data_IF_603479121880
#
_entry.id   IF_603479121880
#
_cell.length_a   1.000
_cell.length_b   1.000
_cell.length_c   1.000
_cell.angle_alpha   90.00
_cell.angle_beta   90.00
_cell.angle_gamma   90.00
#
_symmetry.space_group_name_H-M   'P 1'
#
loop_
_entity.id
_entity.type
_entity.pdbx_description
1 polymer ?
#
# COMPACT_ATOMS: atom_id res chain seq x y z
N UNK A 1 29.67 42.51 -5.53
CA UNK A 1 29.47 41.05 -5.60
C UNK A 1 29.37 40.28 -4.88
N UNK A 2 27.95 39.84 -4.52
CA UNK A 2 28.02 38.74 -3.24
C UNK A 2 26.25 38.49 -2.19
N UNK A 3 25.28 39.25 -3.58
CA UNK A 3 23.87 38.40 -3.60
C UNK A 3 23.93 36.80 -4.13
N UNK A 4 24.71 36.47 -4.84
CA UNK A 4 24.11 35.49 -5.60
C UNK A 4 24.72 34.46 -5.11
N UNK A 5 25.55 34.30 -4.00
CA UNK A 5 26.48 33.21 -3.38
C UNK A 5 25.14 32.46 -2.23
N UNK A 6 24.83 33.54 -1.55
CA UNK A 6 24.29 32.95 -0.35
C UNK A 6 22.66 32.62 -0.99
N UNK A 7 22.38 32.86 -1.70
CA UNK A 7 20.73 32.67 -2.14
C UNK A 7 20.82 31.21 -2.63
N UNK A 8 22.50 31.01 -3.65
CA UNK A 8 22.53 29.22 -4.10
C UNK A 8 22.92 28.37 -2.88
N UNK A 9 23.26 28.86 -1.62
CA UNK A 9 23.81 28.37 -0.72
C UNK A 9 22.43 27.71 0.12
N UNK A 10 21.37 28.48 0.77
CA UNK A 10 20.38 28.56 1.11
C UNK A 10 19.15 27.88 0.25
N UNK A 11 19.31 27.49 -0.93
CA UNK A 11 18.99 26.65 -1.93
C UNK A 11 19.10 25.74 -1.79
N UNK A 12 20.64 25.43 -2.04
CA UNK A 12 20.93 23.85 -2.00
C UNK A 12 20.75 23.40 -0.27
N UNK A 13 20.82 23.84 0.71
CA UNK A 13 21.06 23.54 1.64
C UNK A 13 19.15 23.13 1.81
N UNK A 14 18.34 24.09 1.56
CA UNK A 14 17.03 23.33 1.45
C UNK A 14 16.36 22.24 0.18
N UNK A 15 17.14 21.98 -0.35
CA UNK A 15 17.16 20.82 -1.13
C UNK A 15 17.10 20.00 -0.86
N UNK A 16 18.77 19.74 0.05
CA UNK A 16 19.17 18.79 0.81
C UNK A 16 18.06 18.25 1.93
N UNK A 17 17.64 19.12 2.57
CA UNK A 17 16.78 19.29 3.93
C UNK A 17 15.57 18.70 2.80
N UNK A 18 14.71 18.84 1.82
CA UNK A 18 13.92 19.13 1.45
C UNK A 18 13.72 17.10 0.99
N UNK A 19 15.19 16.77 0.27
CA UNK A 19 15.02 15.44 -0.28
C UNK A 19 15.41 14.35 1.30
N UNK A 20 15.82 14.62 2.41
CA UNK A 20 16.21 14.09 3.80
C UNK A 20 14.54 13.43 3.65
N UNK A 21 13.97 14.74 4.03
CA UNK A 21 12.61 14.57 4.84
C UNK A 21 12.19 13.38 4.17
N UNK A 22 11.69 13.49 2.96
CA UNK A 22 11.04 12.69 1.74
C UNK A 22 11.18 11.55 2.18
N UNK A 23 12.41 11.15 1.96
CA UNK A 23 13.36 9.79 2.18
C UNK A 23 13.24 9.27 3.18
N UNK A 24 12.67 9.97 4.53
CA UNK A 24 12.47 9.33 5.71
C UNK A 24 11.26 8.90 5.79
N UNK A 25 10.16 9.91 5.63
CA UNK A 25 8.72 9.67 5.23
C UNK A 25 8.63 8.34 4.43
N UNK A 26 8.70 8.49 3.39
CA UNK A 26 9.00 7.25 2.60
C UNK A 26 9.23 5.91 3.22
N UNK A 27 10.15 6.05 3.96
CA UNK A 27 10.82 4.69 4.80
C UNK A 27 9.52 4.44 6.16
N UNK A 28 9.61 5.13 6.56
CA UNK A 28 8.71 4.96 7.90
C UNK A 28 7.18 4.66 6.99
N UNK A 29 6.77 5.43 6.23
CA UNK A 29 5.40 4.71 5.54
C UNK A 29 5.04 3.49 5.48
N UNK A 30 6.24 2.88 4.45
CA UNK A 30 6.36 1.63 4.09
C UNK A 30 6.45 0.85 5.09
N UNK A 31 7.65 1.01 6.44
CA UNK A 31 7.36 0.28 7.39
C UNK A 31 6.29 0.24 8.13
N UNK A 32 5.14 1.15 8.36
CA UNK A 32 3.86 1.13 8.86
C UNK A 32 3.08 0.08 8.18
N UNK A 33 3.24 0.22 6.69
CA UNK A 33 2.33 -0.46 5.81
C UNK A 33 2.73 -1.80 5.47
N UNK A 34 3.93 -2.40 6.07
CA UNK A 34 4.62 -3.78 5.81
C UNK A 34 4.07 -4.24 7.53
N UNK A 35 4.39 -3.30 8.34
CA UNK A 35 3.85 -3.67 9.64
C UNK A 35 2.37 -4.08 9.82
N UNK A 36 1.25 -3.32 9.39
CA UNK A 36 -0.04 -4.18 9.19
C UNK A 36 -0.55 -5.19 8.51
N UNK A 37 0.08 -5.62 7.10
CA UNK A 37 -0.24 -6.83 6.89
C UNK A 37 0.82 -8.20 7.72
N UNK A 38 1.94 -7.77 8.75
CA UNK A 38 2.68 -8.75 9.15
C UNK A 38 1.69 -9.95 10.21
N UNK A 39 0.76 -9.52 11.23
CA UNK A 39 0.14 -10.85 11.74
C UNK A 39 -0.61 -11.38 10.71
N UNK A 40 -1.37 -11.06 9.84
CA UNK A 40 -1.91 -12.21 8.68
C UNK A 40 -1.47 -12.84 8.01
N UNK A 41 0.14 -12.85 7.77
CA UNK A 41 1.18 -12.66 6.60
C UNK A 41 1.23 -14.36 6.59
N UNK A 42 1.42 -14.90 7.93
CA UNK A 42 1.58 -16.76 8.10
C UNK A 42 0.13 -17.74 7.80
N UNK A 43 -0.76 -16.46 8.37
CA UNK A 43 -1.93 -17.41 8.45
C UNK A 43 -2.81 -17.37 6.87
N UNK A 44 -2.61 -16.26 5.81
CA UNK A 44 -2.93 -16.24 5.33
C UNK A 44 -2.20 -17.00 3.72
N UNK A 45 -0.78 -16.92 4.15
CA UNK A 45 -0.27 -17.82 3.23
C UNK A 45 -0.59 -19.43 3.24
N UNK A 46 -0.53 -19.79 4.08
CA UNK A 46 -1.20 -21.03 4.74
C UNK A 46 -2.75 -21.25 3.82
N UNK A 47 -3.72 -20.53 4.21
CA UNK A 47 -5.12 -20.34 4.04
C UNK A 47 -4.78 -20.28 1.86
N UNK A 48 -4.79 -19.47 1.78
CA UNK A 48 -4.01 -19.36 -0.38
C UNK A 48 -3.05 -20.22 -0.28
N UNK A 49 -2.50 -21.23 -0.01
CA UNK A 49 -1.50 -21.93 -0.62
C UNK A 49 -0.67 -21.50 -1.65
N UNK A 50 -0.25 -19.64 -1.30
CA UNK A 50 0.76 -19.08 -2.02
C UNK A 50 2.25 -19.37 -1.46
N UNK A 51 2.76 -19.94 -2.85
CA UNK A 51 4.37 -19.90 -2.32
C UNK A 51 4.93 -18.63 -1.22
N UNK A 52 5.54 -18.92 -0.11
CA UNK A 52 5.69 -18.24 0.52
C UNK A 52 7.07 -16.76 0.18
N UNK A 53 7.50 -17.32 -0.66
CA UNK A 53 8.40 -15.69 -1.33
C UNK A 53 7.50 -15.32 -2.28
N UNK A 54 6.87 -15.85 -2.86
CA UNK A 54 5.77 -14.83 -3.49
C UNK A 54 5.03 -13.71 -2.76
N UNK A 55 4.21 -14.29 -1.60
CA UNK A 55 3.46 -13.19 -0.94
C UNK A 55 4.52 -12.42 -0.02
N UNK A 56 5.77 -13.13 0.21
CA UNK A 56 6.56 -11.88 0.80
C UNK A 56 7.25 -10.77 -0.20
N UNK A 57 7.37 -11.29 -1.48
CA UNK A 57 7.82 -10.26 -2.55
C UNK A 57 6.71 -9.17 -2.96
N UNK A 58 5.20 -9.58 -2.61
CA UNK A 58 3.88 -8.54 -2.71
C UNK A 58 3.97 -7.63 -1.42
N UNK A 59 4.34 -8.06 -0.24
CA UNK A 59 4.17 -7.27 0.63
C UNK A 59 5.38 -6.34 0.82
N UNK A 60 6.56 -7.25 0.51
CA UNK A 60 7.71 -6.32 1.09
C UNK A 60 8.75 -6.36 0.27
N UNK A 61 8.63 -6.58 -1.29
CA UNK A 61 8.65 -5.69 -2.47
C UNK A 61 7.69 -4.74 -3.37
N UNK A 62 6.88 -5.21 -3.12
CA UNK A 62 5.58 -4.56 -3.76
C UNK A 62 5.05 -5.25 -5.28
N UNK A 63 5.86 -6.35 -5.65
CA UNK A 63 5.62 -6.97 -6.52
C UNK A 63 4.33 -7.82 -6.78
N UNK A 64 3.47 -7.62 -7.80
CA UNK A 64 2.32 -7.86 -7.66
C UNK A 64 2.50 -8.91 -9.48
N UNK A 65 2.35 -10.09 -9.13
CA UNK A 65 2.59 -11.01 -10.40
C UNK A 65 1.29 -11.63 -10.50
N UNK A 66 0.61 -11.88 -11.58
CA UNK A 66 -0.90 -12.45 -12.03
C UNK A 66 -0.80 -13.96 -11.47
N UNK A 67 -1.17 -13.99 -10.31
CA UNK A 67 -1.15 -15.55 -9.54
C UNK A 67 -2.13 -15.71 -8.85
N UNK A 68 -3.05 -16.97 -9.08
CA UNK A 68 -4.10 -17.30 -8.59
C UNK A 68 -4.09 -17.29 -7.20
N UNK A 69 -3.30 -17.80 -6.23
CA UNK A 69 -3.36 -18.25 -4.99
C UNK A 69 -2.66 -16.88 -4.34
N UNK A 70 -1.87 -15.87 -5.23
CA UNK A 70 -1.54 -14.28 -4.44
C UNK A 70 -2.89 -13.62 -4.39
N UNK A 71 -4.03 -13.85 -5.23
CA UNK A 71 -5.04 -12.89 -5.52
C UNK A 71 -6.03 -13.43 -4.18
N UNK A 72 -5.95 -14.54 -4.14
CA UNK A 72 -6.29 -14.83 -2.73
C UNK A 72 -6.21 -14.58 -1.45
N UNK A 73 -4.21 -14.54 -1.14
CA UNK A 73 -4.15 -14.32 -0.22
C UNK A 73 -4.14 -12.82 0.26
N UNK A 74 -4.04 -11.96 -0.86
CA UNK A 74 -4.82 -10.61 -0.87
C UNK A 74 -6.38 -10.53 0.04
N UNK A 75 -7.12 -11.02 -0.76
CA UNK A 75 -8.48 -11.49 -0.10
C UNK A 75 -8.57 -11.70 1.52
N UNK A 76 -7.53 -13.03 1.68
CA UNK A 76 -7.34 -13.15 3.12
C UNK A 76 -6.82 -12.05 4.15
N UNK A 77 -5.73 -11.34 3.36
CA UNK A 77 -5.14 -10.43 4.31
C UNK A 77 -6.11 -9.63 4.83
N UNK A 78 -6.96 -8.67 3.46
CA UNK A 78 -7.99 -7.61 3.99
C UNK A 78 -8.82 -7.85 4.71
N UNK A 79 -9.08 -9.12 4.71
CA UNK A 79 -10.39 -9.94 5.15
C UNK A 79 -9.54 -10.03 7.23
N UNK A 80 -8.66 -10.58 7.33
CA UNK A 80 -8.19 -10.78 8.76
C UNK A 80 -7.61 -9.10 9.40
N UNK A 81 -7.46 -7.85 8.84
CA UNK A 81 -7.22 -6.39 9.28
C UNK A 81 -8.61 -6.00 8.96
N UNK A 82 -9.67 -6.88 8.88
CA UNK A 82 -11.29 -6.26 8.59
C UNK A 82 -11.36 -4.93 7.86
N UNK A 83 -10.72 -4.76 6.59
CA UNK A 83 -11.09 -3.93 5.55
C UNK A 83 -12.42 -4.83 4.62
N UNK A 84 -12.49 -6.21 4.18
CA UNK A 84 -13.13 -6.70 3.60
C UNK A 84 -14.26 -7.37 4.43
N UNK A 85 -15.66 -6.77 4.56
CA UNK A 85 -16.44 -7.31 5.12
C UNK A 85 -17.12 -8.62 4.58
N UNK A 86 -17.80 -9.47 5.41
CA UNK A 86 -17.97 -10.97 4.68
C UNK A 86 -18.95 -10.80 4.29
N UNK A 87 -19.68 -9.90 3.48
CA UNK A 87 -20.52 -9.64 2.43
C UNK A 87 -19.48 -9.24 1.24
N UNK A 88 -18.40 -9.26 1.07
CA UNK A 88 -17.61 -8.89 0.02
C UNK A 88 -17.59 -6.88 -0.56
N UNK A 89 -17.90 -6.91 0.59
CA UNK A 89 -17.91 -4.96 0.63
C UNK A 89 -16.70 -4.34 1.27
N UNK A 90 -16.32 -3.06 0.72
CA UNK A 90 -15.40 -3.13 1.62
C UNK A 90 -15.71 -1.91 2.31
N UNK A 91 -14.72 -1.90 3.81
CA UNK A 91 -15.19 -1.01 4.91
C UNK A 91 -14.32 0.07 4.28
N UNK A 92 -15.16 1.31 3.94
CA UNK A 92 -14.41 2.55 3.92
C UNK A 92 -13.43 3.41 4.72
N UNK A 93 -14.47 3.34 5.88
CA UNK A 93 -14.10 3.51 7.39
C UNK A 93 -12.94 3.12 7.57
N UNK A 94 -13.06 1.98 7.81
CA UNK A 94 -11.52 1.07 8.44
C UNK A 94 -10.60 0.99 7.61
N UNK A 95 -10.94 1.24 6.73
CA UNK A 95 -9.54 1.40 4.99
C UNK A 95 -8.82 2.31 5.67
N UNK A 96 -9.51 3.49 5.73
CA UNK A 96 -8.85 5.26 5.87
C UNK A 96 -8.09 5.27 6.86
N UNK A 97 -8.72 4.50 8.48
CA UNK A 97 -8.20 4.63 9.47
C UNK A 97 -7.03 3.47 9.90
N UNK A 98 -7.10 2.63 9.26
CA UNK A 98 -6.30 1.58 9.54
C UNK A 98 -5.11 1.44 8.61
N UNK A 99 -4.98 2.22 7.09
CA UNK A 99 -3.83 1.98 6.43
C UNK A 99 -2.90 2.91 5.78
N UNK A 100 -1.55 3.04 6.54
CA UNK A 100 -0.88 4.39 6.52
C UNK A 100 -0.94 5.00 5.32
N UNK A 101 -1.62 6.28 4.88
CA UNK A 101 -0.64 6.98 3.97
C UNK A 101 -2.13 6.56 2.68
N UNK A 102 -3.53 6.69 3.12
CA UNK A 102 -4.64 6.58 2.60
C UNK A 102 -5.90 7.46 3.36
N UNK A 103 -6.04 8.40 2.19
CA UNK A 103 -7.26 9.32 2.69
C UNK A 103 -8.37 9.56 2.04
N UNK A 104 -9.29 9.92 2.28
CA UNK A 104 -10.25 9.78 1.52
C UNK A 104 -10.35 9.39 0.14
N UNK A 105 -9.44 10.53 -0.48
CA UNK A 105 -9.41 10.29 -2.10
C UNK A 105 -9.26 9.14 -2.48
N UNK A 106 -8.49 8.45 -2.18
CA UNK A 106 -7.35 7.53 -2.57
C UNK A 106 -8.37 5.90 -1.96
N UNK A 107 -9.26 6.22 -0.87
CA UNK A 107 -10.12 5.29 -0.50
C UNK A 107 -11.11 4.89 -1.40
N UNK A 108 -11.62 6.03 -1.75
CA UNK A 108 -13.62 6.66 -2.91
C UNK A 108 -12.48 5.93 -4.30
N UNK A 109 -10.79 6.35 -4.43
CA UNK A 109 -10.44 6.47 -6.12
C UNK A 109 -10.61 4.67 -6.30
N UNK A 110 -9.69 4.18 -5.00
CA UNK A 110 -9.32 2.57 -5.47
C UNK A 110 -10.69 1.21 -5.28
N UNK A 111 -11.95 1.77 -4.16
CA UNK A 111 -12.89 0.95 -4.03
C UNK A 111 -14.15 0.98 -5.37
N UNK A 112 -13.88 2.53 -5.80
CA UNK A 112 -14.77 2.25 -7.14
C UNK A 112 -13.95 1.76 -8.43
N UNK A 113 -12.61 1.61 -8.47
CA UNK A 113 -12.41 1.04 -9.57
C UNK A 113 -12.44 -0.62 -9.57
N UNK A 114 -12.66 -1.51 -8.53
CA UNK A 114 -13.01 -1.92 -8.09
C UNK A 114 -14.45 -2.75 -7.69
N UNK A 115 -15.63 -1.79 -7.79
CA UNK A 115 -16.68 -2.33 -7.49
C UNK A 115 -17.39 -2.72 -8.42
N UNK A 116 -17.48 -3.23 -9.39
CA UNK A 116 -18.12 -4.50 -10.43
C UNK A 116 -17.75 -5.87 -10.14
N UNK A 117 -16.18 -6.07 -9.58
CA UNK A 117 -15.37 -7.11 -9.35
C UNK A 117 -16.48 -8.20 -8.42
N UNK A 118 -16.43 -9.39 -8.86
CA UNK A 118 -17.61 -10.31 -8.34
C UNK A 118 -16.72 -11.34 -7.85
N UNK A 119 -15.75 -11.86 -8.91
CA UNK A 119 -14.56 -12.26 -7.81
C UNK A 119 -13.79 -11.97 -6.52
N UNK A 120 -13.61 -12.13 -5.33
CA UNK A 120 -13.73 -11.17 -4.16
C UNK A 120 -12.06 -11.67 -4.36
N UNK A 121 -11.41 -12.51 -4.89
CA UNK A 121 -9.88 -13.02 -5.41
C UNK A 121 -8.99 -11.80 -5.84
N UNK A 122 -9.81 -11.96 -7.26
CA UNK A 122 -9.79 -10.81 -7.99
C UNK A 122 -9.73 -9.06 -7.64
N UNK A 123 -10.53 -8.94 -7.01
CA UNK A 123 -11.39 -7.68 -6.16
C UNK A 123 -10.18 -7.35 -5.28
N UNK A 124 -10.02 -7.69 -4.43
CA UNK A 124 -9.07 -7.86 -3.52
C UNK A 124 -7.34 -7.50 -3.89
N UNK A 125 -6.79 -8.07 -4.68
CA UNK A 125 -5.73 -8.10 -5.45
C UNK A 125 -5.73 -6.67 -6.50
N UNK A 126 -6.55 -6.15 -6.97
CA UNK A 126 -6.74 -5.19 -7.69
C UNK A 126 -6.77 -3.98 -6.71
N UNK A 127 -7.70 -3.85 -6.18
CA UNK A 127 -7.78 -3.11 -4.72
C UNK A 127 -6.21 -3.07 -4.19
N UNK A 128 -5.21 -4.15 -3.86
CA UNK A 128 -4.07 -3.93 -3.45
C UNK A 128 -3.12 -3.25 -4.39
N UNK A 129 -3.23 -3.70 -5.36
CA UNK A 129 -2.07 -2.55 -6.66
C UNK A 129 -3.02 -1.45 -6.60
N UNK A 130 -4.26 -0.97 -6.59
CA UNK A 130 -4.70 0.81 -6.62
C UNK A 130 -4.13 0.91 -5.49
N UNK A 131 -4.08 0.71 -4.28
CA UNK A 131 -3.72 1.31 -2.95
C UNK A 131 -2.18 1.76 -3.32
N UNK A 132 -1.35 0.61 -3.70
CA UNK A 132 0.32 0.50 -3.60
C UNK A 132 0.12 1.75 -5.18
N UNK A 133 -0.23 1.56 -6.17
CA UNK A 133 0.21 2.85 -6.61
C UNK A 133 -0.31 4.22 -6.30
N UNK A 134 -1.66 4.36 -5.59
CA UNK A 134 -1.98 5.33 -4.98
C UNK A 134 -0.95 6.14 -3.71
N UNK A 135 -0.62 4.99 -2.95
CA UNK A 135 0.33 5.31 -1.61
C UNK A 135 1.74 5.67 -2.25
N UNK A 136 2.51 5.23 -3.06
CA UNK A 136 3.46 4.80 -3.52
C UNK A 136 4.09 5.11 -5.10
N UNK A 137 3.65 5.23 -5.79
CA UNK A 137 3.32 5.28 -7.12
C UNK A 137 3.49 6.71 -7.73
N UNK A 138 3.70 7.74 -6.88
CA UNK A 138 4.29 8.88 -7.11
C UNK A 138 5.89 9.33 -6.80
N UNK A 139 6.73 8.65 -7.82
CA UNK A 139 7.99 9.02 -8.11
C UNK A 139 7.94 9.83 -9.38
#
# INVERSE_FOLDING_TARGET
MGCSSKIAVYVVVFMYLASWTTAKRNTALRQAYTALMRPALSFCICASDVELEMANCAVYKREFPNDACLKCFFKCVFTEICILNPDGTIDRDTLIRTVPGVDSDIADKCISTVDEETDLCEKMYDFAVCLDLEIFGQQ
#
